data_IF_734156147228
#
_entry.id   IF_734156147228
#
_cell.length_a   1.000
_cell.length_b   1.000
_cell.length_c   1.000
_cell.angle_alpha   90.00
_cell.angle_beta   90.00
_cell.angle_gamma   90.00
#
_symmetry.space_group_name_H-M   'P 1'
#
loop_
_entity.id
_entity.type
_entity.pdbx_description
1 polymer ?
#
# COMPACT_ATOMS: atom_id res chain seq x y z
N UNK A 1 -11.65 -24.99 -22.97
CA UNK A 1 -11.67 -24.76 -22.29
C UNK A 1 -12.12 -23.59 -20.98
N UNK A 2 -13.42 -24.06 -20.73
CA UNK A 2 -14.00 -22.29 -20.29
C UNK A 2 -13.10 -21.57 -19.17
N UNK A 3 -12.71 -20.37 -18.87
CA UNK A 3 -12.14 -20.02 -17.96
C UNK A 3 -13.30 -19.94 -16.74
N UNK A 4 -13.03 -20.77 -16.35
CA UNK A 4 -13.92 -20.44 -14.93
C UNK A 4 -13.65 -18.82 -14.10
N UNK A 5 -13.82 -17.90 -14.46
CA UNK A 5 -13.84 -16.67 -13.98
C UNK A 5 -14.45 -16.49 -12.64
N UNK A 6 -14.01 -16.63 -11.49
CA UNK A 6 -14.75 -16.80 -9.95
C UNK A 6 -15.78 -15.65 -10.34
N UNK A 7 -17.47 -15.97 -10.11
CA UNK A 7 -17.95 -14.88 -10.15
C UNK A 7 -18.57 -13.82 -8.60
N UNK A 8 -18.55 -12.88 -8.70
CA UNK A 8 -18.88 -12.12 -7.36
C UNK A 8 -19.63 -12.90 -5.92
N UNK A 9 -20.55 -13.75 -6.68
CA UNK A 9 -21.48 -14.79 -5.49
C UNK A 9 -20.35 -15.84 -5.18
N UNK A 10 -19.31 -16.09 -5.29
CA UNK A 10 -18.40 -17.34 -5.12
C UNK A 10 -17.36 -17.12 -4.36
N UNK A 11 -17.33 -15.16 -4.34
CA UNK A 11 -15.98 -15.39 -3.72
C UNK A 11 -16.61 -14.17 -2.29
N UNK A 12 -17.45 -13.30 -2.29
CA UNK A 12 -18.51 -12.57 -1.84
C UNK A 12 -19.29 -13.85 -0.47
N UNK A 13 -18.98 -14.89 -0.07
CA UNK A 13 -20.15 -15.59 0.39
C UNK A 13 -19.22 -15.27 2.16
N UNK A 14 -18.20 -15.40 2.63
CA UNK A 14 -17.74 -14.81 3.81
C UNK A 14 -16.26 -14.51 3.78
N UNK A 15 -16.03 -13.77 4.83
CA UNK A 15 -14.28 -13.84 4.28
C UNK A 15 -13.43 -14.33 4.33
N UNK A 16 -13.33 -15.94 4.90
CA UNK A 16 -12.92 -16.81 4.79
C UNK A 16 -12.86 -17.15 3.66
N UNK A 17 -13.75 -17.24 2.93
CA UNK A 17 -13.31 -17.52 1.64
C UNK A 17 -13.37 -16.60 0.91
N UNK A 18 -13.69 -15.18 0.68
CA UNK A 18 -13.21 -14.05 0.17
C UNK A 18 -11.10 -14.11 0.43
N UNK A 19 -10.61 -14.48 1.87
CA UNK A 19 -9.50 -14.72 2.00
C UNK A 19 -8.65 -15.67 1.44
N UNK A 20 -9.32 -16.55 1.10
CA UNK A 20 -8.88 -17.97 0.30
C UNK A 20 -8.79 -17.67 -0.95
N UNK A 21 -9.75 -16.79 -1.56
CA UNK A 21 -9.66 -16.21 -3.24
C UNK A 21 -8.46 -15.47 -3.53
N UNK A 22 -8.69 -14.56 -2.58
CA UNK A 22 -7.62 -13.36 -2.84
C UNK A 22 -6.44 -13.81 -3.00
N UNK A 23 -6.28 -14.41 -1.69
CA UNK A 23 -4.54 -14.66 -1.32
C UNK A 23 -3.92 -15.71 -2.84
N UNK A 24 -5.01 -16.88 -4.00
CA UNK A 24 -4.58 -17.31 -4.39
C UNK A 24 -4.59 -17.02 -5.75
N UNK A 25 -5.77 -15.77 -6.21
CA UNK A 25 -5.58 -14.95 -7.20
C UNK A 25 -4.74 -13.49 -7.03
N UNK A 26 -4.60 -12.89 -6.09
CA UNK A 26 -3.85 -11.58 -5.92
C UNK A 26 -2.73 -11.86 -7.21
N UNK A 27 -2.42 -10.76 -7.76
CA UNK A 27 -1.53 -10.76 -9.02
C UNK A 27 -1.92 -11.86 -10.41
N UNK A 28 -2.84 -12.14 -10.32
CA UNK A 28 -3.71 -12.87 -11.27
C UNK A 28 -4.24 -12.23 -12.21
N UNK A 29 -4.87 -12.01 -13.66
CA UNK A 29 -5.79 -11.69 -14.53
C UNK A 29 -6.86 -12.57 -14.43
N UNK A 30 -7.43 -12.63 -13.12
CA UNK A 30 -8.88 -13.60 -13.18
C UNK A 30 -10.01 -13.47 -12.10
N UNK A 31 -9.24 -12.44 -11.51
CA UNK A 31 -10.23 -11.44 -10.35
C UNK A 31 -11.11 -10.39 -11.29
N UNK A 32 -12.22 -10.64 -11.73
CA UNK A 32 -13.08 -9.66 -12.39
C UNK A 32 -13.88 -8.83 -10.72
N UNK A 33 -13.72 -7.62 -10.68
CA UNK A 33 -13.93 -6.73 -10.22
C UNK A 33 -14.87 -6.01 -10.28
N UNK A 34 -16.40 -6.90 -10.77
CA UNK A 34 -17.81 -6.26 -10.64
C UNK A 34 -18.39 -6.13 -9.17
N UNK A 35 -19.57 -5.40 -9.62
CA UNK A 35 -20.53 -5.40 -8.64
C UNK A 35 -20.01 -3.74 -7.34
N UNK A 36 -20.13 -4.80 -5.99
CA UNK A 36 -19.41 -4.02 -4.98
C UNK A 36 -18.13 -3.76 -5.07
N UNK A 37 -17.20 -4.15 -5.70
CA UNK A 37 -16.13 -3.80 -5.86
C UNK A 37 -15.97 -2.32 -6.88
N UNK A 38 -17.30 -1.90 -7.97
CA UNK A 38 -17.05 -0.44 -8.58
C UNK A 38 -17.64 0.60 -7.77
N UNK A 39 -18.39 0.11 -6.96
CA UNK A 39 -18.59 1.55 -5.70
C UNK A 39 -17.37 1.85 -4.59
N UNK A 40 -16.90 0.37 -4.13
CA UNK A 40 -15.44 -0.02 -3.53
C UNK A 40 -14.45 1.46 -4.23
N UNK A 41 -14.33 1.02 -5.31
CA UNK A 41 -13.15 1.61 -5.98
C UNK A 41 -12.97 3.03 -6.46
N UNK A 42 -14.35 3.39 -6.33
CA UNK A 42 -15.04 4.93 -6.69
C UNK A 42 -14.48 5.40 -5.04
N UNK A 43 -15.14 4.89 -4.33
CA UNK A 43 -14.92 5.24 -2.48
C UNK A 43 -13.43 5.45 -2.82
N UNK A 44 -12.42 4.30 -3.11
CA UNK A 44 -10.97 4.25 -2.66
C UNK A 44 -10.54 5.91 -4.16
N UNK A 45 -10.81 6.04 -5.01
CA UNK A 45 -10.53 6.93 -5.22
C UNK A 45 -10.88 8.65 -4.85
N UNK A 46 -11.67 8.43 -4.36
CA UNK A 46 -12.24 9.79 -3.22
C UNK A 46 -11.61 9.32 -2.00
N UNK A 47 -10.67 8.70 -1.92
CA UNK A 47 -10.20 8.79 -0.51
C UNK A 47 -10.97 9.03 0.82
N UNK A 48 -12.16 8.07 0.60
CA UNK A 48 -13.32 8.05 1.34
C UNK A 48 -13.01 6.50 2.38
N UNK A 49 -12.33 5.70 2.04
CA UNK A 49 -11.41 4.77 2.57
C UNK A 49 -10.64 4.82 3.27
N UNK A 50 -9.31 6.16 2.78
CA UNK A 50 -8.31 6.12 3.56
C UNK A 50 -8.33 5.82 5.20
N UNK A 51 -8.81 5.81 5.94
CA UNK A 51 -9.46 4.88 7.28
C UNK A 51 -9.18 3.58 7.32
N UNK A 52 -9.20 2.88 6.25
CA UNK A 52 -8.72 1.63 6.36
C UNK A 52 -7.13 1.22 5.80
N UNK A 53 -6.71 2.58 5.81
CA UNK A 53 -5.42 2.15 5.25
C UNK A 53 -4.42 1.75 6.53
N UNK A 54 -3.47 1.48 6.47
CA UNK A 54 -2.22 1.66 7.41
C UNK A 54 -1.47 2.82 7.60
N UNK A 55 -1.02 3.20 8.56
CA UNK A 55 -0.54 4.22 8.85
C UNK A 55 1.22 3.78 9.28
N UNK A 56 2.37 4.03 9.02
CA UNK A 56 3.32 3.85 8.94
C UNK A 56 3.82 4.66 10.45
N UNK A 57 4.25 3.20 11.49
CA UNK A 57 4.39 3.55 12.89
C UNK A 57 5.81 3.95 12.92
N UNK A 58 6.47 4.26 11.92
CA UNK A 58 8.11 4.68 11.97
C UNK A 58 8.09 5.89 12.36
N UNK A 59 8.69 6.57 13.30
CA UNK A 59 9.42 8.00 13.27
C UNK A 59 10.75 8.24 12.59
N UNK A 60 10.59 8.75 11.97
CA UNK A 60 11.86 9.79 11.84
C UNK A 60 12.17 10.80 12.32
N UNK A 61 13.46 10.51 12.78
CA UNK A 61 14.16 12.11 13.61
C UNK A 61 14.90 12.52 12.97
N UNK A 62 15.37 11.94 12.13
CA UNK A 62 16.95 12.65 11.18
C UNK A 62 17.13 12.74 10.27
N UNK A 63 17.60 13.84 9.22
CA UNK A 63 17.36 14.05 7.83
C UNK A 63 19.54 13.84 7.82
N UNK A 64 19.85 12.88 6.92
CA UNK A 64 20.78 12.64 6.79
C UNK A 64 21.20 12.83 4.86
N UNK A 65 22.30 13.70 5.02
CA UNK A 65 23.37 14.05 3.89
C UNK A 65 24.09 13.74 3.55
N UNK A 66 24.05 13.34 1.51
CA UNK A 66 25.15 12.16 1.51
C UNK A 66 25.47 13.15 0.18
N UNK A 67 26.85 13.76 -0.21
CA UNK A 67 27.47 14.25 -1.33
C UNK A 67 27.72 13.20 -1.83
N UNK A 68 27.80 12.78 -3.66
CA UNK A 68 28.54 12.16 -4.18
C UNK A 68 30.22 12.68 -5.02
N UNK A 69 31.14 11.91 -4.42
CA UNK A 69 32.39 12.28 -4.91
C UNK A 69 33.33 11.06 -4.72
N UNK A 70 33.97 11.18 -6.31
CA UNK A 70 35.24 10.20 -6.80
C UNK A 70 34.65 8.92 -6.55
N UNK A 71 33.22 8.99 -7.34
CA UNK A 71 32.62 7.57 -7.00
C UNK A 71 32.30 6.85 -6.28
N UNK A 72 32.00 7.63 -4.69
CA UNK A 72 31.73 7.17 -3.53
C UNK A 72 30.54 8.56 -2.80
N UNK A 73 29.74 7.72 -2.23
CA UNK A 73 28.51 9.06 -1.38
C UNK A 73 29.65 8.84 -0.10
N UNK A 74 30.04 10.52 0.26
CA UNK A 74 30.69 10.41 1.81
C UNK A 74 29.11 11.28 1.96
N UNK A 75 28.71 10.65 3.88
CA UNK A 75 27.64 11.47 4.50
C UNK A 75 28.40 12.57 5.09
N UNK A 76 27.98 13.71 4.46
CA UNK A 76 28.39 14.71 4.82
C UNK A 76 27.70 15.75 6.34
N UNK A 77 26.74 15.74 6.18
CA UNK A 77 25.76 16.37 7.90
C UNK A 77 24.66 15.12 8.14
N UNK A 78 24.13 15.15 9.19
CA UNK A 78 23.20 14.87 9.97
C UNK A 78 22.52 15.71 10.93
N UNK A 79 20.83 16.24 10.53
CA UNK A 79 20.18 17.16 11.02
C UNK A 79 19.53 16.19 11.64
N UNK A 80 19.11 16.95 13.17
CA UNK A 80 17.73 16.64 13.67
C UNK A 80 16.77 17.28 12.72
N UNK A 81 15.29 16.68 12.27
CA UNK A 81 14.39 17.12 12.41
C UNK A 81 13.70 17.94 12.75
N UNK A 82 13.13 19.49 12.44
CA UNK A 82 11.90 20.26 13.05
C UNK A 82 10.42 19.72 13.42
N UNK A 83 10.29 20.35 14.25
CA UNK A 83 8.45 19.37 14.60
C UNK A 83 7.73 19.89 13.26
N UNK A 84 8.16 20.84 12.64
CA UNK A 84 7.08 21.08 11.20
C UNK A 84 7.52 19.57 10.55
N UNK A 85 8.69 19.94 10.34
CA UNK A 85 8.70 18.25 9.43
C UNK A 85 8.51 16.88 9.65
N UNK A 86 8.69 16.73 10.89
CA UNK A 86 8.30 15.38 11.72
C UNK A 86 6.57 15.29 11.54
N UNK A 87 6.00 16.77 11.13
CA UNK A 87 4.79 16.24 11.36
C UNK A 87 4.24 16.07 9.82
N UNK A 88 4.97 16.19 8.64
CA UNK A 88 4.89 16.56 7.47
C UNK A 88 5.50 14.53 7.06
N UNK A 89 6.78 14.51 7.61
CA UNK A 89 7.17 12.93 7.12
C UNK A 89 6.81 11.41 7.96
N UNK A 90 6.29 11.83 9.40
CA UNK A 90 6.06 10.55 9.74
C UNK A 90 4.64 10.75 9.93
N UNK A 91 3.86 9.34 10.23
CA UNK A 91 2.70 9.02 10.15
C UNK A 91 1.96 9.30 8.98
N UNK A 92 2.61 8.89 7.41
CA UNK A 92 1.91 8.84 6.44
C UNK A 92 1.12 7.46 6.76
N UNK A 93 0.21 7.88 5.48
CA UNK A 93 -0.39 6.32 5.13
C UNK A 93 0.51 5.67 3.98
N UNK A 94 0.63 4.42 4.37
CA UNK A 94 1.51 3.05 3.52
C UNK A 94 0.30 2.94 2.15
N UNK A 95 0.68 3.50 1.10
CA UNK A 95 0.37 3.35 -0.24
C UNK A 95 -0.30 1.57 -0.53
N UNK A 96 0.68 0.96 -0.43
CA UNK A 96 0.75 -0.30 -0.12
C UNK A 96 2.24 -1.15 -0.13
N UNK A 97 2.52 -1.81 0.78
CA UNK A 97 3.98 -2.82 0.90
C UNK A 97 3.60 -3.78 -0.07
N UNK A 98 4.30 -3.72 -1.25
CA UNK A 98 4.74 -5.03 -2.06
C UNK A 98 5.15 -6.44 -1.01
N UNK A 99 4.79 -7.35 -1.10
CA UNK A 99 5.52 -8.55 -0.45
C UNK A 99 6.81 -8.85 -1.24
N UNK A 100 7.65 -8.61 -0.37
CA UNK A 100 8.72 -9.23 -0.96
C UNK A 100 8.84 -10.82 -1.70
N UNK A 101 9.21 -10.82 -3.03
CA UNK A 101 9.32 -11.99 -3.88
C UNK A 101 10.28 -13.36 -3.55
#
# INVERSE_FOLDING_TARGET
MAKYSGKDNDYLINQKVFDAFYKALKGKQVLVYSGLFKDARKKLKNGELDYLKEVDPTEYIYQIFYTWNKKEYLASEIFDLTESEKQEINHQMIDEIEEEK
#
